data_IF_294227580373
#
_entry.id   IF_294227580373
#
_cell.length_a   1.000
_cell.length_b   1.000
_cell.length_c   1.000
_cell.angle_alpha   90.00
_cell.angle_beta   90.00
_cell.angle_gamma   90.00
#
_symmetry.space_group_name_H-M   'P 1'
#
loop_
_entity.id
_entity.type
_entity.pdbx_description
1 polymer ?
#
# COMPACT_ATOMS: atom_id res chain seq x y z
N UNK A 1 2.10 -20.96 2.10
CA UNK A 1 2.30 -21.50 3.61
C UNK A 1 2.31 -23.28 3.82
N UNK A 2 2.54 -23.65 4.81
CA UNK A 2 2.96 -24.95 5.58
C UNK A 2 1.82 -24.86 6.87
N UNK A 3 1.75 -26.35 7.08
CA UNK A 3 1.04 -26.73 8.22
C UNK A 3 1.81 -26.57 9.66
N UNK A 4 3.60 -26.08 9.15
CA UNK A 4 4.75 -25.49 10.28
C UNK A 4 4.08 -24.22 10.44
N UNK A 5 4.03 -23.50 9.31
CA UNK A 5 4.18 -22.28 9.33
C UNK A 5 3.00 -22.04 10.52
N UNK A 6 1.47 -22.38 10.00
CA UNK A 6 0.04 -22.00 10.85
C UNK A 6 0.21 -22.27 12.05
N UNK A 7 1.29 -23.75 12.81
CA UNK A 7 1.57 -23.77 13.71
C UNK A 7 2.22 -22.73 14.52
N UNK A 8 3.20 -22.37 13.89
CA UNK A 8 3.94 -21.07 14.27
C UNK A 8 3.56 -19.98 15.27
N UNK A 9 2.35 -19.46 13.60
CA UNK A 9 1.24 -18.88 14.23
C UNK A 9 0.43 -18.91 15.65
N UNK A 10 0.05 -19.93 15.38
CA UNK A 10 -1.04 -20.53 16.68
C UNK A 10 -0.27 -20.10 17.96
N UNK A 11 0.66 -21.08 18.19
CA UNK A 11 1.47 -20.82 18.97
C UNK A 11 2.08 -19.34 19.56
N UNK A 12 2.73 -18.10 18.58
CA UNK A 12 2.70 -16.95 19.07
C UNK A 12 1.95 -16.66 19.11
N UNK A 13 0.79 -16.28 18.55
CA UNK A 13 -0.27 -15.84 19.06
C UNK A 13 -1.11 -15.79 20.03
N UNK A 14 -1.27 -17.22 20.20
CA UNK A 14 -2.11 -17.73 21.05
C UNK A 14 -3.68 -18.02 20.50
N UNK A 15 -3.64 -17.89 19.50
CA UNK A 15 -4.68 -17.99 18.70
C UNK A 15 -5.14 -19.42 17.58
N UNK A 16 -6.07 -19.45 17.21
CA UNK A 16 -6.27 -20.86 16.83
C UNK A 16 -6.81 -19.80 14.83
N UNK A 17 -5.85 -20.40 14.14
CA UNK A 17 -6.20 -19.71 12.54
C UNK A 17 -7.00 -20.80 12.14
N UNK A 18 -7.98 -19.87 11.22
CA UNK A 18 -9.14 -20.19 10.81
C UNK A 18 -9.10 -21.03 9.22
N UNK A 19 -9.64 -21.90 9.30
CA UNK A 19 -9.58 -22.92 8.03
C UNK A 19 -9.79 -22.55 6.88
N UNK A 20 -10.33 -21.30 6.65
CA UNK A 20 -10.17 -20.36 5.30
C UNK A 20 -8.96 -19.90 5.19
N UNK A 21 -8.75 -19.34 6.46
CA UNK A 21 -7.15 -18.94 5.90
C UNK A 21 -5.90 -19.82 5.80
N UNK A 22 -6.18 -21.29 6.48
CA UNK A 22 -5.20 -22.48 6.16
C UNK A 22 -5.42 -22.49 4.84
N UNK A 23 -6.77 -23.04 4.24
CA UNK A 23 -6.83 -22.98 2.73
C UNK A 23 -5.79 -22.53 1.86
N UNK A 24 -6.78 -21.64 1.91
CA UNK A 24 -6.11 -20.11 1.08
C UNK A 24 -4.40 -19.85 1.30
N UNK A 25 -4.00 -20.12 2.21
CA UNK A 25 -2.61 -19.45 2.34
C UNK A 25 -1.74 -20.72 2.04
N UNK A 26 -1.80 -21.87 1.76
CA UNK A 26 -1.90 -23.15 1.60
C UNK A 26 -1.51 -23.28 -0.12
N UNK A 27 -2.50 -22.64 -1.19
CA UNK A 27 -2.51 -22.40 -2.12
C UNK A 27 -1.30 -21.66 -2.92
N UNK A 28 -0.24 -20.38 -1.62
CA UNK A 28 0.43 -19.42 -2.22
C UNK A 28 1.10 -20.36 -3.19
N UNK A 29 2.32 -19.47 -4.00
CA UNK A 29 1.81 -18.14 -4.83
C UNK A 29 0.63 -18.33 -5.41
N UNK A 30 -0.48 -17.90 -5.44
CA UNK A 30 -2.01 -17.52 -6.30
C UNK A 30 -1.69 -17.60 -7.84
N UNK A 31 -2.39 -18.57 -8.59
CA UNK A 31 -2.26 -18.60 -10.02
C UNK A 31 -2.79 -17.36 -10.74
N UNK A 32 -1.66 -16.38 -11.62
CA UNK A 32 -1.92 -15.62 -12.58
C UNK A 32 -1.90 -14.27 -11.94
N UNK A 33 -0.88 -13.16 -11.69
CA UNK A 33 -0.91 -11.92 -10.76
C UNK A 33 -0.78 -11.84 -9.68
N UNK A 34 0.35 -11.91 -9.42
CA UNK A 34 0.95 -11.97 -7.43
C UNK A 34 0.22 -10.58 -7.14
N UNK A 35 -0.71 -10.69 -5.61
CA UNK A 35 -0.56 -9.75 -4.72
C UNK A 35 0.55 -9.43 -4.54
N UNK A 36 0.55 -7.81 -3.89
CA UNK A 36 1.81 -7.64 -3.49
C UNK A 36 1.61 -8.35 -2.05
N UNK A 37 3.26 -8.66 -1.53
CA UNK A 37 2.98 -9.26 -0.38
C UNK A 37 2.85 -8.23 1.32
N UNK A 38 2.73 -7.54 0.70
CA UNK A 38 2.31 -6.76 1.83
C UNK A 38 0.46 -6.45 1.99
N UNK A 39 -0.36 -6.99 1.24
CA UNK A 39 -1.49 -7.22 1.23
C UNK A 39 -1.81 -8.29 1.98
N UNK A 40 -0.88 -9.68 1.79
CA UNK A 40 -1.35 -10.55 2.23
C UNK A 40 -0.07 -11.74 2.18
N UNK A 41 0.79 -11.22 3.22
CA UNK A 41 2.07 -12.27 3.14
C UNK A 41 2.08 -13.75 3.49
N UNK A 42 2.60 -13.97 2.87
CA UNK A 42 3.01 -15.75 3.04
C UNK A 42 4.06 -15.87 3.73
N UNK A 43 4.41 -14.76 5.11
CA UNK A 43 5.52 -15.32 5.39
C UNK A 43 5.10 -15.23 7.37
N UNK A 44 5.11 -16.63 7.99
CA UNK A 44 5.05 -16.53 9.29
C UNK A 44 5.42 -15.78 10.32
N UNK A 45 6.71 -15.42 10.17
CA UNK A 45 7.60 -14.35 10.89
C UNK A 45 6.88 -13.04 10.74
N UNK A 46 7.13 -12.86 9.44
CA UNK A 46 6.07 -11.29 9.23
C UNK A 46 4.88 -10.75 9.97
N UNK A 47 3.89 -12.50 9.54
CA UNK A 47 2.80 -12.35 10.43
C UNK A 47 2.49 -11.95 11.76
N UNK A 48 3.48 -13.19 12.39
CA UNK A 48 3.68 -13.20 13.93
C UNK A 48 4.07 -11.26 14.37
N UNK A 49 5.08 -11.04 13.60
CA UNK A 49 5.93 -9.57 14.01
C UNK A 49 4.98 -8.34 13.94
N UNK A 50 3.99 -8.56 13.23
CA UNK A 50 2.67 -7.61 12.59
C UNK A 50 2.18 -7.29 13.54
N UNK A 51 1.30 -8.55 14.12
CA UNK A 51 0.42 -9.04 14.90
C UNK A 51 1.03 -8.42 16.44
N UNK A 52 2.07 -8.90 16.71
CA UNK A 52 2.85 -8.56 17.89
C UNK A 52 3.16 -7.25 18.42
N UNK A 53 3.30 -6.69 17.03
CA UNK A 53 3.58 -4.79 16.84
C UNK A 53 2.06 -4.43 17.35
N UNK A 54 0.98 -4.53 16.50
CA UNK A 54 -0.17 -4.16 16.73
C UNK A 54 -0.60 -4.46 18.15
N UNK A 55 -0.36 -5.54 18.83
CA UNK A 55 -0.86 -5.88 20.00
C UNK A 55 0.34 -4.77 21.14
N UNK A 56 1.62 -4.97 21.43
CA UNK A 56 1.91 -3.99 21.63
C UNK A 56 2.32 -2.29 21.74
N UNK A 57 2.03 -2.17 20.51
CA UNK A 57 2.35 -0.78 20.54
C UNK A 57 0.65 -0.02 20.85
N UNK A 58 -0.23 -0.53 20.91
CA UNK A 58 -1.73 -0.69 21.13
C UNK A 58 -2.16 0.01 19.42
N UNK A 59 -2.15 -0.37 18.57
CA UNK A 59 -2.03 0.79 17.53
C UNK A 59 -3.56 0.93 17.44
N UNK A 60 -4.22 0.11 17.49
CA UNK A 60 -5.83 -0.28 17.81
C UNK A 60 -6.34 -0.37 19.14
N UNK A 61 -6.00 0.63 19.76
CA UNK A 61 -6.46 0.32 21.60
C UNK A 61 -7.76 -0.43 21.87
N UNK A 62 -9.11 0.72 21.17
CA UNK A 62 -10.16 0.54 21.03
C UNK A 62 -10.96 -0.53 20.49
N UNK A 63 -10.63 -1.19 19.39
CA UNK A 63 -11.33 -2.40 18.57
C UNK A 63 -10.30 -3.60 18.22
N UNK A 64 -8.73 -3.40 19.00
CA UNK A 64 -8.33 -4.80 18.83
C UNK A 64 -8.35 -5.86 19.82
N UNK A 65 -8.88 -7.07 19.71
CA UNK A 65 -9.27 -8.35 20.42
C UNK A 65 -8.01 -9.19 20.27
N UNK A 66 -8.31 -10.66 21.78
CA UNK A 66 -7.80 -11.80 21.08
C UNK A 66 -7.83 -12.49 19.78
N UNK A 67 -9.01 -12.82 19.50
CA UNK A 67 -9.15 -13.21 18.44
C UNK A 67 -9.51 -12.72 17.11
N UNK A 68 -8.75 -12.06 17.06
CA UNK A 68 -8.29 -11.20 15.57
C UNK A 68 -7.16 -11.62 15.34
N UNK A 69 -7.03 -11.56 14.15
CA UNK A 69 -5.57 -11.81 13.34
C UNK A 69 -5.28 -10.78 12.03
N UNK A 70 -4.58 -9.75 11.91
CA UNK A 70 -3.81 -9.81 10.97
C UNK A 70 -2.97 -10.05 10.16
N UNK A 71 -3.79 -10.02 8.79
CA UNK A 71 -2.87 -10.61 7.59
C UNK A 71 -2.45 -9.65 6.71
N UNK A 72 -1.90 -9.17 6.91
CA UNK A 72 -1.61 -8.07 5.77
C UNK A 72 -1.96 -6.42 6.17
N UNK A 73 -1.28 -5.66 5.56
CA UNK A 73 -1.30 -4.07 5.29
C UNK A 73 -1.80 -3.09 4.25
N UNK A 74 -2.13 -2.31 4.05
CA UNK A 74 -2.11 -1.60 3.13
C UNK A 74 -0.30 -0.93 3.04
N UNK A 75 -0.19 0.00 2.25
CA UNK A 75 1.04 0.91 2.47
C UNK A 75 0.71 1.94 3.28
N UNK A 76 -0.21 2.55 3.85
CA UNK A 76 -0.89 3.69 4.92
C UNK A 76 -0.40 2.94 6.34
N UNK A 77 -1.01 1.81 6.36
CA UNK A 77 -0.68 1.57 7.49
C UNK A 77 -1.51 0.65 8.08
N UNK A 78 -2.84 0.46 7.47
CA UNK A 78 -4.38 -0.02 7.89
C UNK A 78 -3.98 -1.60 7.87
N UNK A 79 -4.51 -2.34 8.81
CA UNK A 79 -4.45 -3.34 8.83
C UNK A 79 -5.48 -4.35 8.41
N UNK A 80 -5.17 -5.62 7.56
CA UNK A 80 -5.99 -6.19 6.74
C UNK A 80 -6.28 -7.17 8.23
N UNK A 81 -7.87 -7.40 8.31
CA UNK A 81 -7.77 -7.89 9.65
C UNK A 81 -9.10 -9.58 9.58
N UNK A 82 -9.19 -10.60 10.03
CA UNK A 82 -9.74 -11.60 10.05
C UNK A 82 -10.52 -12.04 11.74
N UNK A 83 -11.67 -11.69 11.85
CA UNK A 83 -11.85 -12.53 13.34
C UNK A 83 -12.17 -13.91 13.10
N UNK A 84 -11.30 -14.36 13.92
CA UNK A 84 -11.10 -16.04 14.30
C UNK A 84 -11.77 -16.63 14.36
N UNK A 85 -13.55 -15.88 15.17
CA UNK A 85 -14.45 -16.63 15.81
C UNK A 85 -15.32 -17.07 15.12
N UNK A 86 -15.45 -16.42 14.27
CA UNK A 86 -16.05 -16.31 12.58
C UNK A 86 -15.97 -17.39 11.41
N UNK A 87 -16.56 -18.33 11.19
CA UNK A 87 -16.37 -19.30 10.14
C UNK A 87 -15.79 -19.39 9.17
N UNK A 88 -16.72 -17.66 8.03
CA UNK A 88 -16.62 -17.68 6.68
C UNK A 88 -15.34 -16.84 6.86
N UNK A 89 -14.56 -16.25 8.12
CA UNK A 89 -13.50 -15.60 8.14
C UNK A 89 -13.48 -13.95 7.16
N UNK A 90 -14.54 -13.04 7.49
CA UNK A 90 -14.34 -11.67 6.80
C UNK A 90 -13.94 -11.18 6.83
N UNK A 91 -13.29 -10.49 6.02
CA UNK A 91 -12.23 -9.29 5.95
C UNK A 91 -12.33 -7.76 6.44
N UNK A 92 -12.07 -7.49 7.19
CA UNK A 92 -12.23 -6.05 7.58
C UNK A 92 -10.83 -4.95 7.28
N UNK A 93 -10.58 -3.99 6.97
CA UNK A 93 -9.78 -3.04 7.37
C UNK A 93 -10.06 -2.15 8.51
N UNK A 94 -9.03 -2.07 9.35
CA UNK A 94 -8.79 -1.06 10.37
C UNK A 94 -7.88 -0.24 10.27
N UNK A 95 -8.56 1.14 10.02
CA UNK A 95 -7.88 2.48 9.90
C UNK A 95 -6.73 2.95 10.57
N UNK A 96 -5.44 2.63 10.70
CA UNK A 96 -4.75 3.65 11.61
C UNK A 96 -5.11 4.89 12.19
N UNK A 97 -5.33 5.82 11.12
CA UNK A 97 -5.20 7.12 11.31
C UNK A 97 -6.85 7.74 12.31
N UNK A 98 -7.58 7.23 11.62
CA UNK A 98 -8.66 7.55 12.49
C UNK A 98 -9.96 5.97 13.55
N UNK A 99 -9.13 4.93 13.18
CA UNK A 99 -9.81 3.88 13.88
C UNK A 99 -10.81 3.28 13.20
N UNK A 100 -11.52 3.55 12.60
CA UNK A 100 -12.46 3.18 11.62
C UNK A 100 -12.29 1.52 11.02
N UNK A 101 -13.39 0.94 11.83
CA UNK A 101 -13.62 -0.47 11.09
C UNK A 101 -14.16 -0.41 9.73
N UNK A 102 -13.89 -0.89 8.51
CA UNK A 102 -14.93 -1.12 7.67
C UNK A 102 -14.92 -2.83 7.00
N UNK A 103 -15.64 -3.12 6.26
CA UNK A 103 -15.75 -4.22 6.07
C UNK A 103 -15.48 -4.10 4.29
N UNK A 104 -14.16 -4.75 4.06
CA UNK A 104 -13.95 -5.03 2.46
C UNK A 104 -14.63 -6.30 1.87
N UNK A 105 -14.65 -7.85 2.74
CA UNK A 105 -15.58 -8.71 1.73
C UNK A 105 -15.76 -9.51 3.31
N UNK A 106 -16.99 -9.97 2.65
CA UNK A 106 -17.80 -10.97 3.37
C UNK A 106 -16.85 -12.43 3.30
N UNK A 107 -16.00 -12.90 2.92
CA UNK A 107 -15.46 -14.08 3.15
C UNK A 107 -13.77 -14.62 2.70
N UNK A 108 -12.88 -14.68 3.24
CA UNK A 108 -11.64 -14.48 2.70
C UNK A 108 -11.43 -14.92 1.36
N UNK A 109 -11.99 -15.46 0.85
CA UNK A 109 -11.95 -16.59 -0.91
C UNK A 109 -12.35 -15.10 -1.49
N UNK A 110 -13.15 -14.10 -1.27
CA UNK A 110 -14.12 -13.41 -2.18
C UNK A 110 -12.90 -12.20 -2.18
N UNK A 111 -12.11 -11.99 -0.78
CA UNK A 111 -10.98 -11.23 -0.84
C UNK A 111 -9.90 -11.23 -1.30
N UNK A 112 -9.76 -12.42 -1.64
CA UNK A 112 -8.51 -12.93 -2.25
C UNK A 112 -9.05 -12.86 -3.74
N UNK A 113 -10.21 -13.22 -4.30
CA UNK A 113 -10.42 -12.77 -5.84
C UNK A 113 -10.52 -11.63 -6.08
N UNK A 114 -11.03 -10.42 -5.15
CA UNK A 114 -10.64 -9.16 -5.42
C UNK A 114 -8.81 -8.85 -5.57
N UNK A 115 -8.50 -9.21 -4.67
CA UNK A 115 -6.94 -8.77 -4.84
C UNK A 115 -6.30 -9.62 -6.61
N UNK A 116 -6.47 -10.67 -6.67
CA UNK A 116 -5.93 -11.22 -8.10
C UNK A 116 -6.65 -10.65 -9.11
N UNK A 117 -8.17 -10.43 -9.27
CA UNK A 117 -8.61 -9.44 -10.11
C UNK A 117 -7.87 -8.07 -10.35
N UNK A 118 -7.53 -7.78 -9.28
CA UNK A 118 -6.34 -6.10 -9.23
C UNK A 118 -5.67 -6.32 -10.17
N UNK A 119 -4.62 -7.28 -10.34
CA UNK A 119 -3.34 -7.91 -10.39
C UNK A 119 -3.42 -8.28 -12.34
N UNK A 120 -4.35 -9.14 -12.48
CA UNK A 120 -5.11 -9.12 -13.48
C UNK A 120 -5.59 -8.53 -14.77
N UNK A 121 -6.05 -7.81 -14.32
CA UNK A 121 -6.84 -6.51 -14.44
C UNK A 121 -5.89 -5.21 -14.71
N UNK A 122 -4.46 -5.02 -14.28
CA UNK A 122 -3.33 -4.50 -14.48
C UNK A 122 -2.84 -4.26 -15.82
N UNK A 123 -3.08 -3.92 -16.89
CA UNK A 123 -2.51 -4.00 -18.20
C UNK A 123 -1.20 -3.32 -17.92
N UNK A 124 -0.04 -4.21 -17.19
CA UNK A 124 1.12 -3.79 -16.84
C UNK A 124 1.94 -3.05 -17.72
N UNK A 125 1.51 -3.12 -19.30
CA UNK A 125 2.67 -2.51 -20.27
C UNK A 125 1.56 -1.33 -20.55
N UNK A 126 0.39 -1.05 -20.49
CA UNK A 126 -0.10 0.39 -20.43
C UNK A 126 -0.10 1.13 -19.24
N UNK A 127 0.87 0.29 -18.05
CA UNK A 127 0.93 1.42 -16.79
C UNK A 127 2.26 1.23 -16.99
N UNK A 128 2.92 0.50 -17.42
CA UNK A 128 4.59 0.96 -17.82
C UNK A 128 5.11 2.07 -19.28
N UNK A 129 3.67 2.02 -19.78
CA UNK A 129 4.01 3.44 -20.93
C UNK A 129 3.60 4.70 -20.72
N UNK A 130 2.28 4.65 -19.27
CA UNK A 130 1.80 5.72 -18.57
C UNK A 130 3.52 6.60 -17.70
N UNK A 131 3.91 5.77 -17.29
CA UNK A 131 5.36 6.61 -16.07
C UNK A 131 6.29 6.82 -17.20
N UNK A 132 6.29 6.13 -18.47
CA UNK A 132 7.84 5.79 -19.48
C UNK A 132 8.08 7.50 -20.02
N UNK A 133 7.43 8.20 -20.15
CA UNK A 133 8.06 9.46 -20.57
C UNK A 133 8.72 10.45 -18.69
N UNK A 134 7.89 10.17 -18.01
CA UNK A 134 8.38 10.78 -16.62
C UNK A 134 9.78 9.73 -15.84
N UNK A 135 9.64 8.52 -15.88
CA UNK A 135 10.71 7.65 -15.47
C UNK A 135 11.51 7.86 -16.47
N UNK A 136 11.95 8.34 -17.50
CA UNK A 136 12.82 8.33 -18.16
C UNK A 136 13.56 9.88 -17.69
N UNK A 137 12.92 10.44 -17.93
CA UNK A 137 13.19 12.30 -17.74
C UNK A 137 13.81 12.21 -16.29
N UNK A 138 13.29 11.65 -15.58
CA UNK A 138 14.02 11.51 -13.91
C UNK A 138 15.26 10.84 -13.94
N UNK A 139 15.83 9.94 -14.79
CA UNK A 139 16.76 9.06 -14.59
C UNK A 139 17.81 9.65 -15.25
N UNK A 140 17.06 10.41 -16.78
CA UNK A 140 17.93 11.06 -17.96
C UNK A 140 18.83 12.32 -16.44
N UNK A 141 17.95 12.64 -15.98
CA UNK A 141 18.46 14.11 -14.86
C UNK A 141 19.64 13.27 -13.57
N UNK A 142 19.67 11.96 -13.23
CA UNK A 142 20.47 11.10 -12.32
C UNK A 142 20.21 10.91 -11.38
N UNK A 143 18.60 10.77 -11.19
CA UNK A 143 17.88 10.51 -10.37
C UNK A 143 17.08 9.14 -10.17
N UNK A 144 16.72 8.60 -9.15
CA UNK A 144 15.98 7.03 -9.11
C UNK A 144 14.66 7.36 -9.13
N UNK A 145 14.15 6.36 -10.16
CA UNK A 145 12.22 6.15 -10.24
C UNK A 145 12.35 4.31 -9.59
N UNK A 146 11.09 4.02 -9.55
CA UNK A 146 10.92 2.21 -9.08
C UNK A 146 10.11 2.34 -10.60
N UNK A 147 10.00 0.90 -10.96
CA UNK A 147 9.16 0.72 -11.78
C UNK A 147 7.04 0.76 -11.46
N UNK A 148 6.43 0.98 -12.10
CA UNK A 148 5.09 1.10 -11.39
C UNK A 148 4.59 -0.20 -10.66
N UNK A 149 4.34 0.37 -9.07
CA UNK A 149 4.05 -0.60 -7.88
C UNK A 149 2.10 -0.49 -7.82
N UNK A 150 1.63 -1.47 -8.34
CA UNK A 150 0.00 -2.00 -8.25
C UNK A 150 0.08 -1.55 -6.64
N UNK A 151 -0.92 -0.51 -6.11
CA UNK A 151 -2.02 -0.34 -5.02
C UNK A 151 -3.59 -0.70 -5.01
N UNK A 152 -3.78 -0.06 -3.81
CA UNK A 152 -5.43 -0.77 -3.74
C UNK A 152 -6.68 -0.72 -4.88
N UNK A 153 -6.24 -1.08 -6.22
CA UNK A 153 -6.85 -0.85 -7.13
C UNK A 153 -6.22 0.27 -8.35
N UNK A 154 -4.79 1.08 -7.53
CA UNK A 154 -4.15 2.19 -8.44
C UNK A 154 -2.50 1.67 -8.56
N UNK A 155 -1.72 2.81 -9.29
CA UNK A 155 -0.48 2.65 -9.49
C UNK A 155 0.54 3.96 -8.75
N UNK A 156 1.55 3.48 -8.60
CA UNK A 156 2.48 4.75 -8.62
C UNK A 156 3.71 4.34 -8.98
N UNK A 157 4.48 5.06 -8.81
CA UNK A 157 6.27 5.04 -8.75
C UNK A 157 6.48 5.86 -7.44
N UNK A 158 7.80 5.37 -6.64
CA UNK A 158 8.19 6.06 -5.96
C UNK A 158 9.52 6.50 -6.46
N UNK A 159 9.98 8.29 -6.64
CA UNK A 159 10.76 9.06 -6.91
C UNK A 159 11.87 9.50 -6.07
N UNK A 160 13.42 8.93 -6.53
CA UNK A 160 14.13 9.66 -5.39
C UNK A 160 15.49 9.83 -5.50
N UNK A 161 16.52 10.97 -4.69
CA UNK A 161 17.85 11.55 -5.11
C UNK A 161 18.50 10.15 -5.34
N UNK A 162 18.03 9.01 -4.99
CA UNK A 162 19.51 7.80 -4.65
C UNK A 162 18.50 6.43 -4.75
N UNK A 163 19.25 5.59 -5.11
CA UNK A 163 18.34 3.94 -5.18
C UNK A 163 18.28 3.66 -3.77
N UNK A 164 19.42 4.17 -2.79
CA UNK A 164 18.92 3.76 -1.23
C UNK A 164 18.31 4.50 -0.25
N UNK A 165 17.31 5.26 -1.13
CA UNK A 165 16.33 5.90 -0.18
C UNK A 165 16.34 7.21 0.68
N UNK A 166 17.34 8.18 -0.31
CA UNK A 166 17.35 9.97 0.05
C UNK A 166 16.18 10.47 0.07
N UNK A 167 15.87 12.01 -0.23
CA UNK A 167 14.98 12.39 -0.42
C UNK A 167 13.91 11.89 -1.35
N UNK A 168 12.59 11.75 -0.90
CA UNK A 168 12.26 10.46 -2.13
C UNK A 168 10.22 10.99 -1.62
N UNK A 169 9.26 10.51 -2.89
CA UNK A 169 8.01 10.63 -2.52
C UNK A 169 7.41 9.48 -3.56
N UNK A 170 5.74 9.53 -3.75
CA UNK A 170 5.18 8.71 -4.69
C UNK A 170 4.82 9.88 -6.26
N UNK A 171 4.38 9.44 -6.95
CA UNK A 171 3.59 9.65 -7.97
C UNK A 171 2.67 9.02 -8.38
N UNK A 172 1.65 9.43 -8.81
CA UNK A 172 0.47 8.35 -9.62
C UNK A 172 -0.32 8.91 -10.24
N UNK A 173 -0.74 8.39 -11.04
CA UNK A 173 -1.91 8.87 -12.14
C UNK A 173 -2.82 8.35 -11.98
N UNK A 174 -4.06 9.25 -11.77
CA UNK A 174 -5.17 8.10 -11.65
C UNK A 174 -6.26 9.39 -13.31
N UNK A 175 -8.07 8.56 -12.80
CA UNK A 175 -8.42 8.91 -13.91
C UNK A 175 -8.32 10.98 -13.70
N UNK A 176 -8.32 11.54 -12.87
CA UNK A 176 -8.39 13.01 -12.81
C UNK A 176 -6.95 13.63 -13.17
N UNK A 177 -5.95 13.10 -12.84
CA UNK A 177 -4.62 13.80 -13.60
C UNK A 177 -3.40 12.88 -12.87
N UNK A 178 -2.36 14.02 -12.84
CA UNK A 178 -1.12 13.21 -11.31
C UNK A 178 -1.26 14.35 -10.30
N UNK A 179 -0.64 13.10 -8.89
CA UNK A 179 -0.39 12.86 -7.87
C UNK A 179 0.89 13.10 -7.44
N UNK A 180 1.16 14.00 -6.69
CA UNK A 180 2.39 13.59 -5.70
C UNK A 180 2.02 13.35 -4.07
N UNK A 181 2.35 12.62 -3.28
CA UNK A 181 2.81 12.53 -2.11
C UNK A 181 3.70 12.05 -1.35
N UNK A 182 3.65 12.53 -0.05
CA UNK A 182 5.39 12.74 0.81
C UNK A 182 5.26 11.47 1.72
N UNK A 183 5.83 10.77 2.33
CA UNK A 183 5.46 9.58 2.65
C UNK A 183 5.24 10.07 4.25
N UNK A 184 5.02 11.50 4.63
CA UNK A 184 4.22 12.00 5.76
C UNK A 184 2.73 11.61 5.26
N UNK A 185 1.98 11.43 4.29
CA UNK A 185 0.60 11.60 4.05
C UNK A 185 0.00 12.83 3.11
N UNK A 186 0.76 13.81 2.99
CA UNK A 186 0.46 15.14 2.40
C UNK A 186 0.23 14.65 0.73
N UNK A 187 -0.72 15.04 0.49
CA UNK A 187 -0.99 14.78 -0.97
C UNK A 187 -1.07 15.81 -2.01
N UNK A 188 -1.24 15.85 -3.14
CA UNK A 188 -0.70 17.15 -4.08
C UNK A 188 -1.45 17.04 -5.49
N UNK A 189 -2.22 17.35 -5.86
CA UNK A 189 -2.21 17.26 -7.06
C UNK A 189 -1.60 18.09 -7.88
N UNK A 190 -0.87 17.70 -9.35
CA UNK A 190 -0.23 18.53 -10.18
C UNK A 190 -0.47 18.73 -11.38
N UNK A 191 -1.14 19.84 -11.63
CA UNK A 191 -1.95 20.35 -13.22
C UNK A 191 -0.99 20.44 -14.71
N UNK A 192 0.12 20.32 -14.31
CA UNK A 192 1.12 19.74 -15.56
C UNK A 192 2.75 19.39 -15.18
N UNK A 193 3.50 19.48 -16.43
CA UNK A 193 5.08 18.92 -16.24
C UNK A 193 5.53 18.24 -15.00
N UNK A 194 5.06 17.21 -14.81
CA UNK A 194 5.24 16.20 -13.74
C UNK A 194 6.92 15.90 -13.91
N UNK A 195 7.41 15.59 -14.96
CA UNK A 195 8.74 15.35 -14.56
C UNK A 195 9.33 16.49 -14.17
N UNK A 196 9.36 18.04 -14.18
CA UNK A 196 10.07 19.19 -14.42
C UNK A 196 9.76 19.23 -12.72
N UNK A 197 8.50 19.05 -12.28
CA UNK A 197 8.31 18.64 -11.35
C UNK A 197 8.87 18.12 -10.09
N UNK A 198 8.86 16.87 -10.60
CA UNK A 198 9.78 15.82 -9.73
C UNK A 198 11.34 16.49 -9.71
N UNK A 199 11.95 16.86 -10.82
CA UNK A 199 13.46 17.00 -10.57
C UNK A 199 13.78 18.23 -9.90
N UNK A 200 12.72 19.02 -9.77
CA UNK A 200 13.21 20.14 -9.13
C UNK A 200 12.95 20.02 -7.66
N UNK A 201 11.88 18.87 -7.19
CA UNK A 201 12.05 18.66 -5.20
C UNK A 201 13.37 18.00 -5.49
N UNK A 202 13.48 17.06 -6.18
CA UNK A 202 14.91 16.07 -5.89
C UNK A 202 16.53 16.82 -6.04
N UNK A 203 16.05 18.55 -6.51
CA UNK A 203 17.26 19.15 -6.77
C UNK A 203 17.36 19.84 -5.36
N UNK A 204 16.46 20.51 -4.89
CA UNK A 204 16.42 21.53 -4.12
C UNK A 204 16.39 21.06 -2.74
N UNK A 205 16.75 19.97 -2.40
CA UNK A 205 17.03 19.12 -1.13
C UNK A 205 17.27 17.21 -1.67
N UNK A 206 18.61 17.13 -1.80
CA UNK A 206 18.80 15.80 -2.34
C UNK A 206 19.24 14.72 -1.06
N UNK A 207 19.44 15.23 -0.10
CA UNK A 207 19.52 14.25 1.75
C UNK A 207 18.63 14.59 2.33
N UNK A 208 17.92 15.28 2.49
CA UNK A 208 16.74 15.39 3.35
C UNK A 208 15.02 14.57 3.42
N UNK A 209 14.56 13.85 3.37
CA UNK A 209 13.23 13.03 4.14
C UNK A 209 12.19 14.83 4.16
N UNK A 210 11.86 15.16 3.48
CA UNK A 210 10.78 16.00 3.45
C UNK A 210 9.19 15.28 4.18
N UNK A 211 8.12 15.90 5.25
CA UNK A 211 7.26 15.80 5.62
C UNK A 211 6.31 15.91 4.66
N UNK A 212 6.86 17.15 3.76
CA UNK A 212 5.64 18.23 2.68
C UNK A 212 6.68 18.78 2.17
N UNK A 213 6.11 18.95 0.44
CA UNK A 213 6.95 19.54 -0.62
C UNK A 213 7.09 21.32 0.33
N UNK A 214 8.36 21.64 -0.30
CA UNK A 214 8.50 23.26 0.08
C UNK A 214 7.72 24.04 -0.63
N UNK A 215 7.41 25.42 -0.27
CA UNK A 215 6.30 26.59 -0.45
C UNK A 215 6.92 26.65 -1.63
N UNK A 216 8.16 26.99 -1.80
CA UNK A 216 8.34 27.31 -3.50
C UNK A 216 8.34 26.66 -4.47
N UNK A 217 8.25 25.14 -4.38
CA UNK A 217 7.77 24.28 -5.05
C UNK A 217 6.38 24.08 -5.22
N UNK A 218 5.35 24.33 -4.48
CA UNK A 218 4.36 24.39 -4.07
C UNK A 218 3.65 25.65 -5.45
N UNK A 219 3.89 26.63 -4.99
CA UNK A 219 3.75 27.83 -6.00
C UNK A 219 4.02 27.24 -7.50
N UNK A 220 5.50 27.09 -7.15
CA UNK A 220 6.33 27.15 -8.83
C UNK A 220 5.32 26.11 -9.72
N UNK A 221 4.71 25.00 -9.33
CA UNK A 221 3.98 23.86 -9.56
C UNK A 221 2.73 23.75 -10.24
N UNK A 222 2.34 24.85 -9.28
CA UNK A 222 0.76 25.17 -8.53
C UNK A 222 -0.21 24.14 -7.74
N UNK A 223 0.81 23.32 -7.11
CA UNK A 223 0.42 22.30 -6.17
C UNK A 223 -1.04 22.61 -5.66
N UNK A 224 -1.85 21.64 -5.93
CA UNK A 224 -3.20 21.71 -5.11
C UNK A 224 -3.69 20.29 -3.67
N UNK A 225 -3.24 20.44 -2.79
CA UNK A 225 -3.52 19.89 -1.45
C UNK A 225 -4.91 19.31 -1.90
N UNK A 226 -4.93 18.19 -1.60
CA UNK A 226 -5.97 16.77 -1.69
C UNK A 226 -6.28 16.52 -0.07
N UNK A 227 -6.77 15.82 0.21
CA UNK A 227 -7.32 15.04 1.53
C UNK A 227 -7.12 13.55 1.16
N UNK A 228 -6.66 12.54 1.95
CA UNK A 228 -6.21 10.85 1.96
C UNK A 228 -7.99 10.72 1.45
N UNK A 229 -8.64 11.08 2.55
CA UNK A 229 -10.04 10.99 1.73
C UNK A 229 -11.07 11.06 -0.03
N UNK A 230 -10.56 12.34 -0.15
CA UNK A 230 -10.53 13.01 -1.56
C UNK A 230 -9.39 11.96 -2.47
N UNK A 231 -8.46 11.44 -2.59
CA UNK A 231 -7.54 10.63 -3.23
C UNK A 231 -8.10 9.48 -3.22
N UNK A 232 -8.50 8.85 -2.30
CA UNK A 232 -9.66 7.59 -2.25
C UNK A 232 -10.16 7.45 -2.61
N UNK A 233 -11.23 8.37 -3.33
CA UNK A 233 -12.29 8.62 -3.53
C UNK A 233 -11.96 9.02 -5.46
N UNK A 234 -11.04 9.38 -5.81
CA UNK A 234 -10.60 9.47 -6.84
C UNK A 234 -9.93 8.13 -7.57
N UNK A 235 -9.31 7.39 -6.95
CA UNK A 235 -8.55 5.76 -7.24
C UNK A 235 -9.82 4.55 -7.16
N UNK A 236 -11.08 4.91 -6.23
CA UNK A 236 -11.94 3.43 -6.60
C UNK A 236 -13.43 4.15 -7.62
N UNK A 237 -13.16 5.29 -8.42
CA UNK A 237 -13.77 5.44 -9.39
C UNK A 237 -13.83 5.07 -10.76
N UNK A 238 -12.83 3.64 -10.88
CA UNK A 238 -12.65 3.30 -12.36
C UNK A 238 -13.76 1.89 -12.20
#
# INVERSE_FOLDING_TARGET
MTDFDFAKIEESLGITVPAAYRRVMSAYPFHNGRPSDAYIPDNAPYICSLNQQIRSDAVYPNCWRLDLLAIGTTWDGDAHVLDTSLPDSPVFRFAQDDQTVTTLAGTLDEWVGQLCQWYVNADSDHIADEYKAITSAIQAAGFFSTSPELMDGWHRIAVASSPDGGDSFWIAAVNAGWFAGTWAGNIYQIPDKVADFCISCLTDAPNKTHSDFIDTIKIRYRLKSITNAEFDALTRAR
#
